data_IF_279227710314
#
_entry.id   IF_279227710314
#
_cell.length_a   1.000
_cell.length_b   1.000
_cell.length_c   1.000
_cell.angle_alpha   90.00
_cell.angle_beta   90.00
_cell.angle_gamma   90.00
#
_symmetry.space_group_name_H-M   'P 1'
#
loop_
_entity.id
_entity.type
_entity.pdbx_description
1 polymer ?
#
# COMPACT_ATOMS: atom_id res chain seq x y z
N UNK A 1 10.64 12.81 -19.13
CA UNK A 1 10.19 11.59 -18.55
C UNK A 1 11.67 11.04 -18.05
N UNK A 2 12.49 10.11 -18.61
CA UNK A 2 13.77 9.39 -18.20
C UNK A 2 14.40 9.93 -17.10
N UNK A 3 14.89 11.55 -17.15
CA UNK A 3 15.51 12.40 -16.35
C UNK A 3 15.03 12.74 -14.72
N UNK A 4 13.36 12.64 -15.24
CA UNK A 4 12.75 13.10 -14.15
C UNK A 4 13.12 11.80 -12.77
N UNK A 5 11.94 10.34 -13.97
CA UNK A 5 12.37 8.70 -13.32
C UNK A 5 14.05 8.93 -12.59
N UNK A 6 14.80 8.96 -13.34
CA UNK A 6 16.35 8.53 -12.39
C UNK A 6 16.71 10.00 -10.88
N UNK A 7 16.27 11.37 -11.32
CA UNK A 7 16.06 12.03 -10.72
C UNK A 7 15.38 11.54 -9.50
N UNK A 8 14.44 11.16 -9.61
CA UNK A 8 13.35 10.49 -8.23
C UNK A 8 13.68 9.28 -7.64
N UNK A 9 14.36 8.44 -8.54
CA UNK A 9 15.07 7.69 -7.89
C UNK A 9 16.00 7.59 -7.12
N UNK A 10 16.77 8.51 -6.97
CA UNK A 10 18.30 9.13 -6.80
C UNK A 10 17.84 9.60 -5.34
N UNK A 11 16.99 10.39 -5.24
CA UNK A 11 16.34 11.01 -4.46
C UNK A 11 15.92 10.40 -3.14
N UNK A 12 14.75 9.46 -3.70
CA UNK A 12 14.46 7.73 -3.00
C UNK A 12 15.48 7.09 -2.76
N UNK A 13 16.63 6.79 -3.45
CA UNK A 13 17.45 6.46 -2.97
C UNK A 13 18.38 6.79 -1.43
N UNK A 14 18.76 8.06 -1.79
CA UNK A 14 19.19 8.83 -0.66
C UNK A 14 18.63 9.08 0.58
N UNK A 15 17.50 9.41 0.35
CA UNK A 15 16.56 9.68 1.74
C UNK A 15 16.59 8.55 2.57
N UNK A 16 15.94 7.39 1.57
CA UNK A 16 15.72 6.36 2.89
C UNK A 16 16.79 4.94 2.60
N UNK A 17 17.92 4.85 1.98
CA UNK A 17 18.65 3.84 2.05
C UNK A 17 19.96 4.46 2.80
N UNK A 18 20.16 5.76 2.10
CA UNK A 18 21.80 5.96 2.57
C UNK A 18 21.54 6.84 3.83
N UNK A 19 20.49 7.55 3.98
CA UNK A 19 20.44 8.47 5.49
C UNK A 19 20.22 7.05 6.80
N UNK A 20 19.53 5.89 6.62
CA UNK A 20 19.24 4.75 7.10
C UNK A 20 20.57 3.82 7.38
N UNK A 21 21.06 3.38 6.49
CA UNK A 21 22.44 2.25 6.14
C UNK A 21 23.45 3.00 5.86
N UNK A 22 23.67 4.28 5.70
CA UNK A 22 25.25 4.95 4.95
C UNK A 22 25.23 4.21 3.64
N UNK A 23 26.14 5.66 3.37
CA UNK A 23 26.76 5.51 2.10
C UNK A 23 28.10 3.67 1.68
N UNK A 24 28.57 3.78 2.83
CA UNK A 24 29.89 2.74 2.71
C UNK A 24 29.40 1.13 2.86
N UNK A 25 28.24 1.25 3.06
CA UNK A 25 27.74 -0.29 3.38
C UNK A 25 27.11 -1.09 2.18
N UNK A 26 26.99 -2.29 1.90
CA UNK A 26 26.81 -2.90 1.12
C UNK A 26 25.40 -2.69 1.04
N UNK A 27 25.26 -1.79 -0.30
CA UNK A 27 23.49 -1.14 -0.53
C UNK A 27 22.56 -2.00 -1.11
N UNK A 28 21.53 -2.15 0.26
CA UNK A 28 20.73 -3.43 0.49
C UNK A 28 19.74 -3.44 -0.97
N UNK A 29 19.84 -2.43 -1.82
CA UNK A 29 18.93 -2.12 -3.31
C UNK A 29 19.66 -2.60 -4.34
N UNK A 30 19.37 -3.44 -5.48
CA UNK A 30 19.47 -3.26 -6.53
C UNK A 30 18.20 -3.05 -7.98
N UNK A 31 18.76 -2.35 -8.48
CA UNK A 31 17.92 -1.96 -9.67
C UNK A 31 18.15 -3.13 -10.65
N UNK A 32 17.01 -3.07 -11.52
CA UNK A 32 16.64 -4.52 -12.35
C UNK A 32 16.17 -3.44 -13.92
N UNK A 33 15.16 -2.91 -13.46
CA UNK A 33 14.76 -2.08 -14.52
C UNK A 33 14.27 -0.18 -14.36
N UNK A 34 15.36 0.51 -15.03
CA UNK A 34 14.97 1.74 -14.60
C UNK A 34 15.34 2.35 -16.11
N UNK A 35 14.13 2.83 -16.93
CA UNK A 35 14.14 2.80 -18.20
C UNK A 35 12.69 3.46 -18.65
N UNK A 36 12.49 4.59 -18.91
CA UNK A 36 11.71 5.77 -19.63
C UNK A 36 11.01 6.00 -18.16
N UNK A 37 9.47 5.97 -18.14
CA UNK A 37 8.93 6.01 -16.88
C UNK A 37 8.73 4.52 -16.04
N UNK A 38 9.06 3.42 -16.68
CA UNK A 38 9.36 1.95 -15.78
C UNK A 38 10.33 1.67 -15.26
N UNK A 39 10.20 1.34 -13.78
CA UNK A 39 11.09 0.88 -12.79
C UNK A 39 10.84 -0.19 -12.13
N UNK A 40 11.72 -1.36 -11.79
CA UNK A 40 11.71 -2.02 -10.94
C UNK A 40 13.22 -1.97 -10.62
N UNK A 41 12.87 -2.45 -9.18
CA UNK A 41 13.40 -2.54 -8.02
C UNK A 41 13.78 -3.57 -7.27
N UNK A 42 14.95 -4.39 -6.77
CA UNK A 42 14.58 -5.47 -5.56
C UNK A 42 15.50 -4.53 -4.18
N UNK A 43 14.30 -4.27 -3.48
CA UNK A 43 15.17 -3.97 -2.06
C UNK A 43 15.16 -4.50 -0.96
N UNK A 44 15.53 -4.43 0.66
CA UNK A 44 15.18 -5.40 1.75
C UNK A 44 13.70 -4.67 2.46
N UNK A 45 13.21 -5.69 2.68
CA UNK A 45 12.12 -4.82 2.87
C UNK A 45 11.56 -3.74 4.08
N UNK A 46 12.24 -3.91 4.65
CA UNK A 46 12.53 -2.65 6.05
C UNK A 46 12.53 -1.13 5.02
N UNK A 47 13.13 -1.07 3.89
CA UNK A 47 13.38 0.12 3.20
C UNK A 47 12.17 0.39 1.96
N UNK A 48 11.37 -0.75 1.39
CA UNK A 48 10.83 -0.82 0.46
C UNK A 48 9.24 0.27 0.43
N UNK A 49 8.71 0.18 1.96
CA UNK A 49 7.60 1.38 1.55
C UNK A 49 8.44 2.77 1.51
N UNK A 50 8.87 3.33 2.51
CA UNK A 50 9.37 4.45 2.56
C UNK A 50 10.24 4.73 1.00
N UNK A 51 11.08 3.97 0.32
CA UNK A 51 11.61 4.07 -0.82
C UNK A 51 10.56 4.39 -1.96
N UNK A 52 9.31 3.56 -1.90
CA UNK A 52 7.89 3.96 -2.89
C UNK A 52 7.49 4.72 -2.91
N UNK A 53 7.06 5.35 -1.45
CA UNK A 53 7.07 6.85 -1.22
C UNK A 53 7.43 7.94 -1.57
N UNK A 54 8.74 7.98 -1.24
CA UNK A 54 9.48 8.99 -1.42
C UNK A 54 9.98 9.04 -3.15
N UNK A 55 9.88 7.57 -3.78
CA UNK A 55 9.62 8.06 -5.04
C UNK A 55 8.67 8.35 -5.64
N UNK A 56 8.06 8.03 -5.21
CA UNK A 56 6.21 8.25 -5.91
C UNK A 56 5.87 10.11 -5.44
N UNK A 57 6.85 10.41 -4.64
CA UNK A 57 6.33 11.77 -4.18
C UNK A 57 7.76 13.00 -5.24
N UNK A 58 9.05 12.23 -5.45
CA UNK A 58 9.83 12.81 -5.76
C UNK A 58 9.55 13.00 -7.68
N UNK A 59 8.64 11.43 -7.97
CA UNK A 59 8.63 11.55 -9.54
C UNK A 59 7.37 12.80 -9.72
N UNK A 60 6.61 12.89 -8.65
CA UNK A 60 5.35 13.94 -9.21
C UNK A 60 5.97 15.58 -8.87
N UNK A 61 7.30 15.58 -8.10
CA UNK A 61 8.05 16.99 -8.26
C UNK A 61 9.10 17.36 -9.05
N UNK A 62 9.45 16.26 -9.54
CA UNK A 62 10.41 16.62 -10.51
C UNK A 62 9.72 16.62 -12.35
N UNK A 63 8.64 15.46 -12.48
CA UNK A 63 7.94 16.03 -13.28
C UNK A 63 7.21 17.13 -13.70
N UNK A 64 7.13 17.90 -12.53
CA UNK A 64 6.13 19.41 -11.76
C UNK A 64 7.48 20.43 -12.63
N UNK A 65 8.43 20.22 -12.33
CA UNK A 65 9.38 21.17 -12.28
C UNK A 65 10.08 21.33 -13.79
N UNK A 66 10.30 20.16 -14.21
CA UNK A 66 10.74 19.77 -15.86
C UNK A 66 9.39 20.04 -16.64
N UNK A 67 8.18 20.24 -16.61
CA UNK A 67 7.37 20.05 -17.31
C UNK A 67 7.01 22.06 -17.67
N UNK A 68 7.21 22.59 -16.35
CA UNK A 68 6.42 24.17 -15.73
C UNK A 68 6.55 25.05 -17.06
N UNK A 69 7.31 24.53 -17.83
CA UNK A 69 7.71 25.68 -19.15
C UNK A 69 7.37 25.09 -20.40
N UNK A 70 6.75 24.15 -20.36
CA UNK A 70 5.78 23.63 -21.30
C UNK A 70 3.82 23.80 -21.27
N UNK A 71 3.98 23.43 -20.04
CA UNK A 71 2.56 23.82 -19.14
C UNK A 71 2.40 25.44 -19.35
N UNK A 72 3.19 26.38 -19.04
CA UNK A 72 3.09 27.46 -19.36
C UNK A 72 3.13 28.06 -20.88
N UNK A 73 3.84 27.21 -21.84
CA UNK A 73 4.02 27.92 -23.17
C UNK A 73 2.83 27.50 -24.00
N UNK A 74 2.40 26.29 -23.54
CA UNK A 74 0.93 25.50 -24.22
C UNK A 74 -0.42 25.50 -23.60
N UNK A 75 -0.34 26.05 -22.44
CA UNK A 75 -1.33 26.06 -21.56
C UNK A 75 -2.12 24.82 -21.16
N UNK A 76 -1.14 23.85 -20.48
CA UNK A 76 -1.50 22.24 -20.67
C UNK A 76 -1.55 22.13 -18.90
N UNK A 77 -2.82 22.87 -18.57
CA UNK A 77 -2.96 22.65 -16.85
C UNK A 77 -3.50 21.80 -16.32
N UNK A 78 -4.11 20.45 -17.28
CA UNK A 78 -4.01 18.85 -16.60
C UNK A 78 -2.28 18.51 -16.23
N UNK A 79 -1.09 19.26 -16.23
CA UNK A 79 0.01 18.88 -16.05
C UNK A 79 0.73 19.61 -14.87
N UNK A 80 -0.15 20.67 -14.58
CA UNK A 80 0.89 21.94 -13.58
C UNK A 80 0.99 21.61 -12.77
N UNK A 81 0.75 20.15 -12.17
CA UNK A 81 1.20 19.45 -10.62
C UNK A 81 1.75 18.13 -11.02
N UNK A 82 2.17 18.22 -12.02
CA UNK A 82 3.46 17.37 -12.15
C UNK A 82 2.36 15.87 -12.97
N UNK A 83 3.34 14.93 -12.74
CA UNK A 83 2.88 13.29 -13.22
C UNK A 83 2.95 12.90 -12.00
N UNK A 84 1.59 12.45 -11.83
CA UNK A 84 1.46 10.76 -11.15
C UNK A 84 2.45 9.57 -11.35
N UNK A 85 2.47 8.64 -10.33
CA UNK A 85 2.49 7.06 -10.57
C UNK A 85 1.58 6.50 -9.67
N UNK A 86 1.85 5.00 -10.09
CA UNK A 86 1.43 4.05 -9.59
C UNK A 86 2.89 3.03 -9.03
N UNK A 87 2.81 2.06 -7.77
CA UNK A 87 3.57 0.89 -7.54
C UNK A 87 2.31 -0.11 -7.11
N UNK A 88 3.29 -0.88 -7.00
CA UNK A 88 3.27 -2.40 -6.47
C UNK A 88 4.43 -3.06 -5.82
N UNK A 89 4.22 -3.12 -4.57
CA UNK A 89 5.66 -4.16 -3.81
C UNK A 89 5.06 -5.46 -3.69
N UNK A 90 5.63 -6.26 -3.85
CA UNK A 90 5.69 -7.83 -3.80
C UNK A 90 6.77 -7.82 -2.56
N UNK A 91 6.19 -8.16 -1.30
CA UNK A 91 6.70 -9.08 -0.07
C UNK A 91 7.32 -10.48 -0.28
N UNK A 92 8.73 -10.80 -0.78
CA UNK A 92 9.10 -12.07 -0.92
C UNK A 92 9.81 -12.76 0.08
N UNK A 93 9.97 -14.34 -0.10
CA UNK A 93 11.48 -14.36 0.91
C UNK A 93 12.53 -14.52 -0.32
N UNK A 94 13.67 -14.49 0.33
CA UNK A 94 14.81 -14.70 -0.69
C UNK A 94 15.49 -15.85 -1.28
N UNK A 95 14.69 -16.88 -1.28
CA UNK A 95 14.77 -17.93 -1.90
C UNK A 95 13.40 -18.11 -3.01
N UNK A 96 12.34 -17.28 -3.01
CA UNK A 96 11.30 -17.20 -3.36
C UNK A 96 11.95 -16.64 -5.49
N UNK A 97 11.30 -17.18 -6.18
CA UNK A 97 11.50 -17.44 -7.62
C UNK A 97 11.48 -15.93 -7.81
N UNK A 98 12.62 -15.04 -8.31
CA UNK A 98 12.40 -13.86 -9.25
C UNK A 98 11.00 -13.91 -9.97
N UNK A 99 10.78 -14.48 -10.71
CA UNK A 99 9.79 -13.68 -12.05
C UNK A 99 8.99 -13.77 -11.43
N UNK A 100 7.84 -15.06 -10.20
CA UNK A 100 7.22 -14.80 -9.72
C UNK A 100 6.76 -13.40 -8.61
N UNK A 101 8.09 -13.36 -7.75
CA UNK A 101 8.15 -11.74 -7.25
C UNK A 101 7.78 -10.51 -8.43
N UNK A 102 8.24 -10.62 -9.31
CA UNK A 102 8.09 -9.21 -10.36
C UNK A 102 6.91 -9.64 -10.82
N UNK A 103 6.20 -10.66 -11.28
CA UNK A 103 4.90 -10.57 -11.92
C UNK A 103 3.93 -10.21 -10.71
N UNK A 104 3.78 -10.45 -9.68
CA UNK A 104 3.44 -10.48 -8.49
C UNK A 104 3.03 -8.93 -8.11
N UNK A 105 4.20 -7.96 -8.24
CA UNK A 105 4.50 -6.87 -8.27
C UNK A 105 4.30 -5.72 -9.51
N UNK A 106 4.15 -6.71 -10.78
CA UNK A 106 3.13 -5.72 -11.91
C UNK A 106 1.83 -5.99 -11.89
N UNK A 107 0.75 -7.29 -11.35
CA UNK A 107 -0.23 -7.15 -11.00
C UNK A 107 -1.01 -6.09 -10.13
N UNK A 108 0.27 -5.53 -9.00
CA UNK A 108 -0.45 -5.08 -7.55
C UNK A 108 -0.11 -3.76 -8.14
N UNK A 109 0.58 -3.01 -9.14
CA UNK A 109 0.97 -2.18 -9.76
C UNK A 109 -0.06 -2.14 -10.44
N UNK A 110 -0.44 -2.75 -11.52
CA UNK A 110 -2.23 -2.86 -12.20
C UNK A 110 -3.44 -2.15 -11.26
N UNK A 111 -3.08 -3.10 -10.44
CA UNK A 111 -4.53 -2.70 -9.55
C UNK A 111 -4.31 -1.74 -8.99
N UNK A 112 -3.19 -1.05 -8.57
CA UNK A 112 -3.11 0.32 -8.16
C UNK A 112 -3.28 1.25 -8.91
N UNK A 113 -3.34 1.16 -10.10
CA UNK A 113 -3.30 2.07 -11.38
C UNK A 113 -5.13 1.94 -12.05
N UNK A 114 -5.89 0.57 -11.90
CA UNK A 114 -6.94 0.72 -12.18
C UNK A 114 -8.22 1.43 -10.53
N UNK A 115 -7.40 1.49 -9.78
CA UNK A 115 -8.52 1.92 -8.46
C UNK A 115 -8.08 3.37 -8.75
N UNK A 116 -6.76 3.93 -8.89
CA UNK A 116 -6.56 5.35 -9.43
C UNK A 116 -7.53 6.20 -10.31
N UNK A 117 -7.37 5.57 -11.24
CA UNK A 117 -8.24 5.66 -12.71
C UNK A 117 -9.55 6.21 -12.79
N UNK A 118 -10.24 5.36 -11.26
CA UNK A 118 -11.51 4.82 -11.21
C UNK A 118 -11.64 5.95 -10.12
N UNK A 119 -11.07 6.46 -9.41
CA UNK A 119 -11.25 7.69 -8.11
C UNK A 119 -11.34 9.02 -9.64
N UNK A 120 -10.35 9.07 -9.76
CA UNK A 120 -10.38 10.45 -11.02
C UNK A 120 -9.66 10.21 -12.39
N UNK A 121 -10.10 10.21 -13.40
CA UNK A 121 -9.67 9.67 -14.59
C UNK A 121 -8.75 10.68 -15.50
N UNK A 122 -8.56 12.06 -14.78
CA UNK A 122 -8.31 13.63 -15.75
C UNK A 122 -7.16 13.07 -14.78
N UNK A 123 -6.93 13.51 -13.19
CA UNK A 123 -5.75 13.63 -12.69
C UNK A 123 -6.02 12.51 -11.81
N UNK A 124 -5.21 11.37 -12.44
CA UNK A 124 -4.91 9.91 -12.14
C UNK A 124 -3.92 10.36 -10.29
N UNK A 125 -4.39 10.20 -9.18
CA UNK A 125 -4.03 10.07 -8.22
C UNK A 125 -2.50 9.31 -7.98
N UNK A 126 -1.08 9.63 -7.19
CA UNK A 126 -0.22 8.43 -7.02
C UNK A 126 -0.78 7.59 -5.68
N UNK A 127 -0.64 6.05 -6.13
CA UNK A 127 -0.99 5.15 -5.09
C UNK A 127 0.21 4.01 -5.10
N UNK A 128 0.17 2.86 -3.78
CA UNK A 128 0.77 1.78 -3.95
C UNK A 128 -0.23 1.14 -3.48
N UNK A 129 -0.34 -0.52 -3.99
CA UNK A 129 -0.38 -1.65 -3.16
C UNK A 129 0.88 -2.41 -3.10
N UNK A 130 0.60 -2.80 -1.95
CA UNK A 130 1.42 -4.22 -1.44
C UNK A 130 0.88 -5.70 -1.34
N UNK A 131 1.54 -6.59 -1.21
CA UNK A 131 1.14 -8.03 -0.58
C UNK A 131 2.59 -8.83 -0.10
N UNK A 132 2.49 -9.32 0.95
CA UNK A 132 3.40 -10.07 1.51
C UNK A 132 3.34 -11.54 1.43
N UNK A 133 4.15 -12.41 0.45
CA UNK A 133 3.81 -13.65 0.45
C UNK A 133 3.70 -14.67 1.15
N UNK A 134 2.73 -15.37 1.13
CA UNK A 134 2.50 -16.53 2.30
C UNK A 134 2.97 -17.82 1.78
N UNK A 135 2.35 -17.84 0.70
CA UNK A 135 1.50 -19.79 0.03
C UNK A 135 2.99 -19.74 -0.56
N UNK A 136 3.05 -20.85 -1.25
CA UNK A 136 4.00 -21.33 -2.57
C UNK A 136 3.61 -21.07 -3.51
N UNK A 137 2.78 -20.35 -3.68
CA UNK A 137 1.98 -20.45 -5.25
C UNK A 137 1.67 -18.53 -5.80
N UNK A 138 1.79 -18.17 -6.72
CA UNK A 138 1.62 -17.05 -7.52
C UNK A 138 0.83 -17.14 -8.29
N UNK A 139 -0.38 -16.74 -7.80
CA UNK A 139 -1.39 -16.19 -8.73
C UNK A 139 -1.57 -14.88 -9.11
N UNK A 140 -2.56 -14.25 -10.12
CA UNK A 140 -2.90 -12.85 -10.70
C UNK A 140 -3.39 -12.23 -8.83
N UNK A 141 -2.65 -10.76 -8.21
CA UNK A 141 -3.46 -10.36 -7.37
C UNK A 141 -5.17 -10.53 -7.28
N UNK A 142 -5.64 -10.43 -8.10
CA UNK A 142 -7.62 -10.66 -8.30
C UNK A 142 -8.09 -12.39 -7.73
N UNK A 143 -7.16 -13.29 -7.95
CA UNK A 143 -7.42 -14.37 -7.40
C UNK A 143 -7.05 -14.25 -6.33
N UNK A 144 -5.96 -13.65 -5.35
CA UNK A 144 -5.46 -13.64 -4.51
C UNK A 144 -6.41 -12.92 -3.78
N UNK A 145 -6.99 -11.73 -3.87
CA UNK A 145 -8.46 -11.29 -3.46
C UNK A 145 -9.31 -12.48 -3.06
N UNK A 146 -9.55 -12.75 -3.96
CA UNK A 146 -11.06 -13.81 -4.23
C UNK A 146 -10.72 -14.98 -3.05
N UNK A 147 -9.71 -15.32 -2.83
CA UNK A 147 -8.73 -16.67 -2.66
C UNK A 147 -8.52 -16.52 -0.52
N UNK A 148 -7.51 -15.57 -0.83
CA UNK A 148 -6.51 -15.52 0.46
C UNK A 148 -6.92 -14.28 1.37
N UNK A 149 -7.78 -13.15 1.35
CA UNK A 149 -7.67 -11.96 1.23
C UNK A 149 -9.35 -11.53 1.38
N UNK A 150 -9.80 -12.25 1.37
CA UNK A 150 -11.45 -12.31 1.71
C UNK A 150 -11.96 -13.52 3.15
N UNK A 151 -12.18 -12.83 4.04
CA UNK A 151 -13.70 -13.56 4.79
C UNK A 151 -14.83 -13.22 4.21
N UNK A 152 -15.51 -14.61 3.95
CA UNK A 152 -16.84 -15.30 4.01
C UNK A 152 -17.42 -15.78 5.29
N UNK A 153 -18.78 -15.43 5.51
CA UNK A 153 -19.21 -16.34 6.47
C UNK A 153 -20.84 -15.84 5.62
N UNK A 154 -21.58 -16.72 5.92
CA UNK A 154 -23.52 -16.74 5.75
C UNK A 154 -23.93 -15.92 5.68
N UNK A 155 -23.45 -14.63 6.06
CA UNK A 155 -24.18 -13.03 5.48
C UNK A 155 -23.75 -11.98 5.35
N UNK A 156 -22.02 -12.07 5.56
CA UNK A 156 -21.21 -10.99 5.00
C UNK A 156 -19.75 -11.22 4.69
N UNK A 157 -19.67 -10.63 3.67
CA UNK A 157 -18.04 -10.65 3.19
C UNK A 157 -17.14 -9.36 3.25
N UNK A 158 -16.17 -9.80 4.24
CA UNK A 158 -15.04 -8.63 4.11
C UNK A 158 -14.19 -8.81 4.24
N UNK A 159 -13.51 -8.06 2.73
CA UNK A 159 -11.77 -8.22 2.55
C UNK A 159 -10.95 -7.34 3.09
N UNK A 160 -9.37 -8.20 3.31
CA UNK A 160 -8.26 -8.31 3.53
C UNK A 160 -7.34 -7.21 2.88
N UNK A 161 -7.75 -6.96 1.63
CA UNK A 161 -7.07 -6.06 0.83
C UNK A 161 -7.59 -4.25 0.60
N UNK A 162 -7.12 -3.94 1.91
CA UNK A 162 -7.67 -2.48 2.35
C UNK A 162 -6.89 -1.02 1.23
N UNK A 163 -5.64 -1.30 0.77
CA UNK A 163 -4.72 -0.68 -0.86
C UNK A 163 -5.89 -0.64 -1.76
N UNK A 164 -6.07 0.43 -2.79
CA UNK A 164 -4.31 0.63 -2.42
C UNK A 164 -4.22 2.01 -1.32
N UNK A 165 -3.03 2.50 -1.02
CA UNK A 165 -2.71 3.62 -0.36
C UNK A 165 -2.08 4.78 -0.82
N UNK A 166 -2.80 5.82 -0.92
CA UNK A 166 -2.99 7.08 -1.46
C UNK A 166 -1.48 7.85 -1.05
N UNK A 167 -0.31 8.74 -1.75
CA UNK A 167 0.53 9.78 -1.34
C UNK A 167 -0.30 10.42 -0.64
N UNK A 168 -1.35 11.23 -1.28
CA UNK A 168 -2.75 12.57 -1.05
C UNK A 168 -3.91 11.90 -0.58
N UNK A 169 -4.15 12.01 0.53
CA UNK A 169 -5.94 11.92 0.75
C UNK A 169 -7.13 11.72 -0.21
N UNK A 170 -7.36 10.65 -0.49
CA UNK A 170 -8.89 10.11 -1.05
C UNK A 170 -9.94 9.78 -0.25
N UNK A 171 -11.02 10.38 -0.85
CA UNK A 171 -12.31 10.00 -0.09
C UNK A 171 -12.59 8.48 -0.29
N UNK A 172 -12.51 8.10 0.96
CA UNK A 172 -12.92 6.73 1.57
C UNK A 172 -11.25 5.41 1.23
N UNK A 173 -10.26 6.27 0.97
CA UNK A 173 -9.37 5.63 0.91
C UNK A 173 -7.83 5.70 2.01
N UNK A 174 -6.91 5.37 2.64
CA UNK A 174 -6.32 5.69 3.21
C UNK A 174 -4.95 6.09 2.77
N UNK A 175 -3.97 7.35 3.07
CA UNK A 175 -2.45 7.38 2.89
C UNK A 175 -1.30 5.96 3.15
N UNK A 176 -0.49 6.44 2.12
CA UNK A 176 0.86 5.63 3.12
C UNK A 176 1.23 5.90 4.77
N UNK A 177 1.18 7.31 4.65
CA UNK A 177 0.98 7.65 6.13
C UNK A 177 0.57 7.07 7.00
N UNK A 178 -0.57 6.71 6.60
CA UNK A 178 -2.30 6.48 7.67
C UNK A 178 -1.30 4.45 7.86
N UNK A 179 -1.03 4.06 7.04
CA UNK A 179 -0.65 2.62 6.86
C UNK A 179 1.14 2.66 8.04
N UNK A 180 1.59 3.30 7.66
CA UNK A 180 2.70 3.50 8.38
C UNK A 180 2.55 3.83 9.97
N UNK A 181 1.45 4.60 10.23
CA UNK A 181 1.12 4.88 11.85
C UNK A 181 0.56 3.55 12.19
N UNK A 182 0.17 3.07 11.61
CA UNK A 182 -1.16 1.81 12.20
C UNK A 182 -0.09 0.82 12.21
N UNK A 183 1.21 0.67 11.72
CA UNK A 183 2.31 -0.56 11.81
C UNK A 183 3.00 -0.01 12.78
N UNK A 184 3.57 1.16 12.90
CA UNK A 184 4.12 1.73 14.05
C UNK A 184 3.85 2.00 15.28
N UNK A 185 2.49 1.56 15.44
CA UNK A 185 1.16 1.45 16.81
C UNK A 185 1.32 -0.03 16.89
N UNK A 186 1.43 -0.80 15.91
CA UNK A 186 1.15 -2.41 16.56
C UNK A 186 2.90 -3.16 16.70
N UNK A 187 4.06 -2.12 16.61
CA UNK A 187 5.09 -2.22 17.26
C UNK A 187 5.61 -2.07 18.24
N UNK A 188 4.95 -1.22 19.08
CA UNK A 188 4.55 -1.41 20.18
C UNK A 188 4.70 -2.38 21.21
N UNK A 189 5.18 -2.54 22.25
CA UNK A 189 5.14 -3.55 22.99
C UNK A 189 3.79 -4.30 24.39
N UNK A 190 2.70 -3.15 23.95
CA UNK A 190 1.68 -3.34 24.58
C UNK A 190 0.45 -3.00 23.60
N UNK A 191 1.08 -3.49 21.95
CA UNK A 191 0.18 -3.35 21.56
C UNK A 191 -0.75 -4.77 21.55
N UNK A 192 -1.87 -4.49 20.60
CA UNK A 192 -3.01 -5.49 20.64
C UNK A 192 -2.78 -6.34 18.98
N UNK A 193 -1.45 -6.66 19.02
CA UNK A 193 -1.40 -7.82 18.05
C UNK A 193 -1.96 -8.98 17.81
N UNK A 194 -1.33 -9.63 18.98
CA UNK A 194 -1.52 -10.94 19.07
C UNK A 194 -3.52 -11.10 19.03
N UNK A 195 -4.38 -10.39 19.74
CA UNK A 195 -5.44 -10.14 19.90
C UNK A 195 -6.27 -9.92 18.21
N UNK A 196 -5.38 -8.99 17.91
CA UNK A 196 -5.86 -8.44 16.51
C UNK A 196 -5.78 -9.50 15.26
N UNK A 197 -4.96 -10.57 15.22
CA UNK A 197 -4.81 -11.97 14.52
C UNK A 197 -5.64 -12.44 14.77
N UNK A 198 -6.13 -12.87 16.02
CA UNK A 198 -7.10 -13.80 16.45
C UNK A 198 -8.12 -13.18 15.49
N UNK A 199 -8.67 -11.92 15.87
CA UNK A 199 -9.72 -11.08 15.62
C UNK A 199 -9.67 -11.12 13.89
N UNK A 200 -8.98 -11.16 13.21
CA UNK A 200 -9.06 -11.71 12.17
C UNK A 200 -9.54 -12.96 11.43
N UNK A 201 -8.32 -14.07 11.95
CA UNK A 201 -9.37 -15.14 12.00
C UNK A 201 -10.36 -15.68 12.10
N UNK A 202 -11.52 -14.78 13.65
CA UNK A 202 -12.83 -15.49 13.34
C UNK A 202 -13.16 -14.47 12.72
N UNK A 203 -13.13 -13.57 11.81
CA UNK A 203 -14.07 -13.16 10.74
C UNK A 203 -14.40 -14.04 9.82
N UNK A 204 -13.57 -15.26 9.48
CA UNK A 204 -13.32 -16.14 8.48
C UNK A 204 -14.66 -17.13 9.36
N UNK A 205 -14.89 -17.29 10.60
CA UNK A 205 -15.57 -18.23 11.20
C UNK A 205 -16.72 -18.19 11.88
N UNK A 206 -17.01 -16.53 12.92
CA UNK A 206 -17.92 -16.47 13.23
C UNK A 206 -18.13 -14.65 13.53
N UNK A 207 -19.41 -14.62 13.16
CA UNK A 207 -19.26 -12.61 13.41
C UNK A 207 -19.15 -12.15 14.22
N UNK A 208 -20.34 -12.70 15.46
CA UNK A 208 -20.91 -12.27 16.55
C UNK A 208 -19.30 -12.67 17.41
N UNK A 209 -18.65 -13.70 17.41
CA UNK A 209 -17.31 -14.12 17.94
C UNK A 209 -16.44 -12.51 17.95
N UNK A 210 -16.66 -12.36 16.44
CA UNK A 210 -15.28 -11.61 16.10
C UNK A 210 -16.04 -10.06 16.48
N UNK A 211 -17.16 -9.96 16.63
CA UNK A 211 -17.27 -8.66 17.51
C UNK A 211 -17.23 -8.48 18.80
N UNK A 212 -17.59 -9.42 19.36
CA UNK A 212 -16.94 -9.75 20.81
C UNK A 212 -15.91 -9.27 21.34
N UNK A 213 -15.00 -9.82 20.58
CA UNK A 213 -13.45 -10.17 20.62
C UNK A 213 -13.21 -8.58 20.52
N UNK A 214 -13.39 -7.71 19.57
CA UNK A 214 -12.96 -6.91 19.28
C UNK A 214 -13.55 -5.22 20.47
N UNK A 215 -14.77 -5.91 20.84
CA UNK A 215 -15.34 -5.17 21.71
C UNK A 215 -14.54 -4.98 23.14
N UNK A 216 -13.98 -6.72 23.27
CA UNK A 216 -12.76 -6.37 23.93
C UNK A 216 -11.27 -5.72 24.08
N UNK A 217 -10.79 -5.96 22.53
CA UNK A 217 -9.60 -5.52 22.59
C UNK A 217 -9.94 -4.15 22.67
N UNK A 218 -11.17 -2.97 22.62
CA UNK A 218 -11.05 -1.83 22.48
C UNK A 218 -11.41 -1.35 24.02
N UNK A 219 -12.00 -2.38 24.77
CA UNK A 219 -12.23 -1.80 26.09
C UNK A 219 -11.15 -1.75 27.19
N UNK A 220 -10.09 -2.94 27.08
CA UNK A 220 -8.68 -3.16 27.74
C UNK A 220 -7.48 -2.45 27.06
N UNK A 221 -7.35 -1.97 26.06
CA UNK A 221 -6.07 -1.01 25.42
C UNK A 221 -7.19 0.42 25.42
N UNK A 222 -5.82 1.54 25.48
CA UNK A 222 -6.04 2.85 25.90
C UNK A 222 -6.74 3.50 25.06
N UNK A 223 -7.29 4.60 24.71
CA UNK A 223 -8.10 4.97 24.32
C UNK A 223 -6.90 5.73 22.88
N UNK A 224 -6.16 6.27 23.44
CA UNK A 224 -4.74 6.61 22.27
C UNK A 224 -4.30 5.24 21.41
N UNK A 225 -4.52 3.92 21.84
CA UNK A 225 -3.90 2.59 20.94
C UNK A 225 -4.99 2.35 20.38
N UNK A 226 -6.34 3.01 20.91
CA UNK A 226 -7.43 2.25 20.04
C UNK A 226 -7.99 3.56 18.64
N UNK A 227 -7.48 4.51 19.34
CA UNK A 227 -7.30 5.75 18.22
C UNK A 227 -6.80 5.94 17.52
N UNK A 228 -5.36 5.43 17.38
CA UNK A 228 -4.13 5.16 16.36
C UNK A 228 -4.30 4.54 15.64
N UNK A 229 -4.38 3.34 16.07
CA UNK A 229 -5.10 1.79 15.46
C UNK A 229 -6.40 1.98 14.21
N UNK A 230 -7.00 2.96 14.56
CA UNK A 230 -8.37 3.42 13.89
C UNK A 230 -9.27 2.25 14.45
N UNK A 231 -9.50 1.77 15.58
CA UNK A 231 -10.08 0.55 15.59
C UNK A 231 -11.33 0.51 15.55
N UNK A 232 -12.09 1.90 16.08
CA UNK A 232 -13.58 2.12 16.01
C UNK A 232 -14.22 2.00 14.94
N UNK A 233 -13.30 1.66 13.87
CA UNK A 233 -13.82 1.93 12.50
C UNK A 233 -13.18 0.71 11.84
N UNK A 234 -12.81 -0.32 12.42
CA UNK A 234 -11.68 -1.29 12.10
C UNK A 234 -12.52 -2.25 10.75
N UNK A 235 -13.35 -1.88 10.49
CA UNK A 235 -13.94 -2.34 9.01
C UNK A 235 -14.82 -1.37 8.66
N UNK A 236 -14.22 -0.38 7.14
CA UNK A 236 -15.05 0.59 6.62
C UNK A 236 -15.76 -0.25 5.47
N UNK A 237 -16.43 0.69 4.66
CA UNK A 237 -17.05 0.80 3.40
C UNK A 237 -16.41 1.58 2.69
N UNK A 238 -16.04 0.75 1.71
CA UNK A 238 -16.01 1.69 0.27
C UNK A 238 -16.66 1.36 -1.29
N UNK A 239 -16.22 1.72 -1.80
CA UNK A 239 -17.15 1.88 -3.44
C UNK A 239 -15.82 0.47 -3.80
N UNK A 240 -16.98 -0.33 -4.31
CA UNK A 240 -16.31 -1.44 -5.26
C UNK A 240 -15.32 -1.29 -6.65
N UNK A 241 -14.27 -1.11 -6.92
CA UNK A 241 -13.69 -1.15 -8.20
C UNK A 241 -14.90 -1.00 -9.22
N UNK A 242 -15.72 -1.70 -9.26
CA UNK A 242 -16.41 -1.84 -10.45
C UNK A 242 -17.68 -1.15 -10.27
N UNK A 243 -17.37 -0.32 -9.50
CA UNK A 243 -18.75 0.16 -9.03
C UNK A 243 -18.44 1.48 -9.51
N UNK A 244 -17.24 2.27 -8.54
CA UNK A 244 -16.32 3.55 -9.16
C UNK A 244 -16.21 3.63 -11.00
N UNK A 245 -16.01 2.73 -11.47
CA UNK A 245 -15.81 2.58 -12.86
C UNK A 245 -17.45 2.52 -13.40
N UNK A 246 -18.00 2.03 -12.94
CA UNK A 246 -19.76 2.07 -13.80
C UNK A 246 -20.77 3.61 -12.95
N UNK A 247 -20.28 3.95 -12.18
CA UNK A 247 -21.52 4.79 -11.19
C UNK A 247 -22.01 4.21 -10.77
N UNK A 248 -21.97 3.04 -10.05
CA UNK A 248 -22.81 2.18 -9.52
C UNK A 248 -22.82 2.37 -8.35
N UNK A 249 -23.82 2.02 -7.06
CA UNK A 249 -23.30 2.07 -5.23
C UNK A 249 -23.12 0.94 -4.68
N UNK A 250 -22.67 0.25 -5.44
CA UNK A 250 -22.04 -1.23 -4.71
C UNK A 250 -20.93 -0.79 -3.95
N UNK A 251 -21.34 -1.24 -2.29
CA UNK A 251 -19.88 -0.94 -1.66
C UNK A 251 -19.52 -2.51 -1.13
N UNK A 252 -17.99 -2.53 -0.51
CA UNK A 252 -17.91 -3.81 -0.28
C UNK A 252 -17.19 -3.41 1.49
N UNK A 253 -17.12 -4.20 2.16
CA UNK A 253 -16.76 -3.74 3.24
C UNK A 253 -14.91 -4.44 3.62
N UNK A 254 -13.76 -3.70 3.84
CA UNK A 254 -13.00 -3.63 4.15
C UNK A 254 -11.97 -3.40 5.68
N UNK A 255 -10.65 -4.03 5.95
CA UNK A 255 -10.62 -4.07 7.00
C UNK A 255 -8.84 -3.86 6.59
N UNK A 256 -8.39 -2.73 7.52
CA UNK A 256 -6.88 -2.40 7.28
C UNK A 256 -5.99 -2.92 8.03
N UNK A 257 -6.44 -3.78 9.12
CA UNK A 257 -5.82 -4.45 10.28
C UNK A 257 -4.98 -5.91 9.45
N UNK A 258 -5.34 -6.10 8.84
CA UNK A 258 -4.58 -7.53 7.72
C UNK A 258 -3.00 -6.86 6.78
N UNK A 259 -2.91 -5.78 6.59
CA UNK A 259 -1.95 -4.92 5.94
C UNK A 259 -0.88 -4.26 7.04
N UNK A 260 -1.87 -3.76 8.03
CA UNK A 260 -1.21 -3.06 9.08
C UNK A 260 -0.06 -3.58 9.97
N UNK A 261 -1.11 -5.11 10.43
CA UNK A 261 -0.33 -6.40 11.06
C UNK A 261 0.84 -6.64 9.96
N UNK A 262 0.71 -6.59 8.62
CA UNK A 262 1.82 -7.29 7.51
C UNK A 262 3.21 -6.71 7.59
N UNK A 263 2.56 -5.25 6.91
CA UNK A 263 3.86 -4.12 7.02
C UNK A 263 4.87 -4.38 8.74
N UNK A 264 3.43 -4.04 9.61
CA UNK A 264 4.95 -4.00 10.86
C UNK A 264 5.72 -5.21 10.92
N UNK A 265 5.03 -6.36 10.84
CA UNK A 265 6.10 -7.55 11.05
C UNK A 265 6.92 -7.79 9.95
N UNK A 266 7.22 -6.73 8.82
CA UNK A 266 8.49 -6.17 7.57
C UNK A 266 8.91 -5.79 8.47
N UNK A 267 8.74 -4.56 9.15
CA UNK A 267 9.35 -3.37 9.58
C UNK A 267 9.80 -3.46 11.08
N UNK A 268 9.01 -4.56 11.65
CA UNK A 268 9.63 -5.47 12.78
C UNK A 268 11.61 -5.61 12.95
N UNK A 269 12.13 -4.67 13.62
CA UNK A 269 13.94 -4.74 14.06
C UNK A 269 14.13 -6.58 14.53
N UNK A 270 14.53 -7.12 13.94
CA UNK A 270 15.08 -8.56 14.57
C UNK A 270 16.51 -8.05 15.51
#
# INVERSE_FOLDING_TARGET
>A
MEEATKAAVQEAFYHTIVDKYGADQKVPMRPVVIGGDDITVIVRGDFAMDFTETYLTAFQEQTKEKLASLVKNFGLTDFEEGLTACAGIAYIKPKYPFHYGVDLAESLCSYSKKVAKAINSNHVPGCLTFHKVHSSFVSDYNEMIDTELTATNNTELVRFNYGPYFIEEQTNYATVGNLKDWALELNKDDSPDAPLREWLERLHTNKGTAAQLLNRIRSINSNTTVANLNLEVAISERKTVKSLLKKEEKTEKVTHIFDAIALANIESKK
#
